data_IF_304145903341
#
_entry.id   IF_304145903341
#
_cell.length_a   1.000
_cell.length_b   1.000
_cell.length_c   1.000
_cell.angle_alpha   90.00
_cell.angle_beta   90.00
_cell.angle_gamma   90.00
#
_symmetry.space_group_name_H-M   'P 1'
#
loop_
_entity.id
_entity.type
_entity.pdbx_description
1 polymer ?
#
# COMPACT_ATOMS: atom_id res chain seq x y z
N UNK A 1 -5.38 -1.10 7.27
CA UNK A 1 -4.08 -1.02 8.27
C UNK A 1 -3.88 0.67 8.14
N UNK A 2 -3.87 1.34 7.37
CA UNK A 2 -3.13 2.62 7.28
C UNK A 2 -3.71 3.67 8.45
N UNK A 3 -5.26 3.33 8.83
CA UNK A 3 -5.78 3.71 10.24
C UNK A 3 -4.65 3.64 11.45
N UNK A 4 -4.89 2.62 11.64
CA UNK A 4 -3.92 1.92 13.24
C UNK A 4 -2.36 1.99 12.58
N UNK A 5 -2.16 1.12 11.94
CA UNK A 5 -0.37 1.36 11.58
C UNK A 5 0.62 2.31 11.57
N UNK A 6 -0.25 3.52 11.06
CA UNK A 6 0.31 5.12 11.10
C UNK A 6 -0.56 6.23 11.09
N UNK A 7 -1.35 6.03 11.35
CA UNK A 7 -2.41 7.33 11.87
C UNK A 7 -2.91 7.48 13.13
N UNK A 8 -2.84 6.41 13.82
CA UNK A 8 -3.51 6.19 15.43
C UNK A 8 -2.72 6.97 16.34
N UNK A 9 -1.44 6.86 16.22
CA UNK A 9 -0.36 7.23 17.18
C UNK A 9 0.58 8.82 16.70
N UNK A 10 0.18 9.52 15.46
CA UNK A 10 0.46 10.30 14.88
C UNK A 10 -0.53 11.36 15.29
N UNK A 11 0.51 12.75 15.95
CA UNK A 11 -0.80 13.76 15.60
C UNK A 11 0.24 15.11 14.56
N UNK A 12 -0.79 15.01 13.92
CA UNK A 12 -0.41 16.47 12.09
C UNK A 12 -0.69 17.42 12.31
N UNK A 13 0.38 18.74 12.71
CA UNK A 13 0.28 19.93 12.69
C UNK A 13 -0.68 20.41 11.95
N UNK A 14 -0.66 19.89 11.16
CA UNK A 14 -1.51 20.71 9.98
C UNK A 14 -2.13 19.67 8.62
N UNK A 15 -3.48 19.65 7.59
CA UNK A 15 -3.70 18.91 7.29
C UNK A 15 -2.88 18.24 5.61
N UNK A 16 -2.09 19.75 5.48
CA UNK A 16 -1.52 19.44 4.00
C UNK A 16 0.20 18.10 4.40
N UNK A 17 1.03 18.20 6.11
CA UNK A 17 1.48 17.51 6.23
C UNK A 17 1.18 16.27 6.74
N UNK A 18 -0.20 15.94 7.05
CA UNK A 18 -1.17 15.01 6.92
C UNK A 18 -0.78 14.54 5.75
N UNK A 19 -1.31 15.00 4.48
CA UNK A 19 -1.64 14.36 3.26
C UNK A 19 -0.12 14.09 3.21
N UNK A 20 1.34 14.55 2.92
CA UNK A 20 2.29 14.36 2.71
C UNK A 20 3.02 13.04 3.16
N UNK A 21 2.84 13.01 4.61
CA UNK A 21 2.88 11.91 5.57
C UNK A 21 2.66 10.70 5.43
N UNK A 22 1.31 10.89 5.00
CA UNK A 22 0.31 9.60 4.72
C UNK A 22 0.57 9.16 3.11
N UNK A 23 1.26 10.26 1.90
CA UNK A 23 1.20 10.23 0.96
C UNK A 23 2.40 8.65 1.20
N UNK A 24 3.45 9.25 1.54
CA UNK A 24 4.97 9.19 1.92
C UNK A 24 4.64 7.65 1.84
N UNK A 25 3.76 7.63 3.28
CA UNK A 25 3.96 6.23 4.01
C UNK A 25 3.35 5.30 2.91
N UNK A 26 2.11 5.33 2.40
CA UNK A 26 1.62 4.60 1.03
C UNK A 26 2.98 4.40 0.01
N UNK A 27 3.69 5.30 -0.87
CA UNK A 27 4.23 4.65 -1.91
C UNK A 27 5.61 4.39 -1.19
N UNK A 28 5.90 4.42 -0.46
CA UNK A 28 7.08 4.49 0.20
C UNK A 28 7.08 3.25 1.05
N UNK A 29 6.09 3.29 1.46
CA UNK A 29 6.08 1.45 2.68
C UNK A 29 5.08 0.63 2.01
N UNK A 30 4.00 1.10 2.61
CA UNK A 30 2.42 0.34 1.86
C UNK A 30 2.55 -0.34 1.17
N UNK A 31 2.83 -0.01 -0.11
CA UNK A 31 2.79 -0.28 -1.58
C UNK A 31 3.98 -1.30 -1.63
N UNK A 32 5.45 -0.89 -1.15
CA UNK A 32 6.36 -1.54 -1.85
C UNK A 32 7.08 -2.83 -0.45
N UNK A 33 6.79 -2.21 0.74
CA UNK A 33 7.07 -3.61 1.36
C UNK A 33 6.46 -3.94 2.66
N UNK A 34 5.11 -3.41 2.55
CA UNK A 34 4.10 -4.11 3.56
C UNK A 34 3.82 -5.39 3.00
N UNK A 35 4.23 -6.76 4.09
CA UNK A 35 3.48 -7.89 4.05
C UNK A 35 1.65 -7.83 4.29
N UNK A 36 1.21 -9.07 2.94
CA UNK A 36 -0.38 -9.07 3.14
C UNK A 36 -0.39 -10.74 3.38
N UNK A 37 -1.25 -11.08 4.27
CA UNK A 37 -1.15 -12.40 4.56
C UNK A 37 -2.16 -12.94 3.17
N UNK A 38 -2.97 -12.08 2.57
CA UNK A 38 -3.73 -12.49 1.27
C UNK A 38 -2.82 -11.98 0.06
N UNK A 39 -2.30 -11.46 -0.01
CA UNK A 39 -0.63 -11.54 -0.72
C UNK A 39 -0.10 -12.57 -0.69
N UNK A 40 -0.30 -13.71 -0.23
CA UNK A 40 0.89 -14.59 0.33
C UNK A 40 2.38 -14.11 0.82
N UNK A 41 1.90 -12.99 1.87
CA UNK A 41 3.00 -12.36 2.84
C UNK A 41 3.88 -11.89 1.50
N UNK A 42 3.54 -11.18 0.43
CA UNK A 42 4.34 -10.42 -0.12
C UNK A 42 4.03 -8.85 -0.16
N UNK A 43 4.32 -7.75 -0.88
CA UNK A 43 3.73 -6.24 -0.91
C UNK A 43 3.12 -6.36 -1.92
N UNK A 44 2.21 -5.18 -1.95
CA UNK A 44 1.31 -5.01 -2.72
C UNK A 44 1.80 -5.11 -4.09
N UNK A 45 2.60 -4.18 -4.80
CA UNK A 45 2.76 -3.67 -5.27
C UNK A 45 3.66 -5.52 -6.14
N UNK A 46 4.39 -6.50 -5.37
CA UNK A 46 4.94 -7.45 -5.82
C UNK A 46 3.87 -8.36 -6.42
N UNK A 47 2.59 -8.13 -5.24
CA UNK A 47 1.69 -9.28 -5.89
C UNK A 47 0.75 -9.05 -7.14
N UNK A 48 0.74 -7.98 -7.42
CA UNK A 48 0.11 -7.30 -8.55
C UNK A 48 0.71 -7.16 -9.29
N UNK A 49 2.25 -7.20 -9.65
CA UNK A 49 2.81 -7.58 -11.03
C UNK A 49 3.11 -8.88 -10.97
N UNK A 50 2.68 -9.70 -9.95
CA UNK A 50 2.74 -11.57 -10.56
C UNK A 50 1.26 -11.66 -10.78
N UNK A 51 0.51 -10.97 -10.49
CA UNK A 51 -0.95 -11.19 -10.66
C UNK A 51 -1.15 -10.17 -12.32
N UNK A 52 -0.61 -9.22 -13.00
CA UNK A 52 -0.33 -8.90 -13.63
C UNK A 52 0.17 -9.46 -14.92
N UNK A 53 1.04 -10.41 -14.74
CA UNK A 53 2.01 -10.87 -15.86
C UNK A 53 1.13 -12.91 -15.89
N UNK A 54 0.05 -13.16 -15.07
CA UNK A 54 -0.85 -14.04 -15.69
C UNK A 54 -1.89 -13.41 -16.35
N UNK A 55 -1.79 -14.01 -17.91
CA UNK A 55 -2.18 -13.61 -19.51
C UNK A 55 -3.90 -13.48 -19.11
N UNK A 56 -4.32 -14.20 -17.77
CA UNK A 56 -5.90 -14.52 -17.67
C UNK A 56 -6.61 -13.43 -17.50
N UNK A 57 -6.03 -12.65 -16.80
CA UNK A 57 -6.44 -11.68 -16.19
C UNK A 57 -6.89 -9.91 -17.62
N UNK A 58 -6.09 -10.07 -18.49
CA UNK A 58 -5.96 -9.37 -19.37
C UNK A 58 -6.87 -9.56 -20.80
N UNK A 59 -8.30 -10.40 -20.27
CA UNK A 59 -8.83 -11.05 -21.37
C UNK A 59 -10.49 -10.69 -20.58
N UNK A 60 -10.09 -10.07 -19.43
CA UNK A 60 -11.72 -9.89 -18.72
C UNK A 60 -11.49 -8.26 -18.48
N UNK A 61 -10.85 -7.28 -19.18
CA UNK A 61 -11.08 -5.79 -19.00
C UNK A 61 -11.71 -5.41 -20.76
#
# INVERSE_FOLDING_TARGET
MLKVEHVHRRTFTTRTEARLKIATWITGFYNTRRLHSVCGYRSPIDYERDHQADPTVELAA
#
